data_IF_255353841604
#
_entry.id   IF_255353841604
#
_cell.length_a   1.000
_cell.length_b   1.000
_cell.length_c   1.000
_cell.angle_alpha   90.00
_cell.angle_beta   90.00
_cell.angle_gamma   90.00
#
_symmetry.space_group_name_H-M   'P 1'
#
loop_
_entity.id
_entity.type
_entity.pdbx_description
1 polymer ?
#
# COMPACT_ATOMS: atom_id res chain seq x y z
N UNK A 1 19.75 17.17 -4.95
CA UNK A 1 18.67 16.51 -5.46
C UNK A 1 17.40 17.33 -5.21
N UNK A 2 16.25 16.76 -6.65
CA UNK A 2 15.20 17.34 -6.56
C UNK A 2 14.10 16.68 -5.71
N UNK A 3 13.63 17.37 -5.10
CA UNK A 3 12.46 17.69 -3.80
C UNK A 3 10.73 17.53 -4.39
N UNK A 4 10.83 18.19 -5.54
CA UNK A 4 9.61 18.03 -5.98
C UNK A 4 8.71 16.36 -6.32
N UNK A 5 7.75 16.29 -6.32
CA UNK A 5 6.70 15.61 -7.17
C UNK A 5 5.75 15.81 -7.49
N UNK A 6 5.49 15.61 -8.59
CA UNK A 6 3.86 15.70 -9.32
C UNK A 6 2.97 14.58 -9.37
N UNK A 7 1.77 15.07 -9.39
CA UNK A 7 0.70 14.19 -9.26
C UNK A 7 -0.17 14.40 -10.59
N UNK A 8 -0.52 13.79 -11.86
CA UNK A 8 -1.75 14.48 -12.80
C UNK A 8 -2.69 12.65 -12.49
N UNK A 9 -3.85 13.75 -12.62
CA UNK A 9 -5.21 12.98 -13.02
C UNK A 9 -5.68 13.64 -14.11
N UNK A 10 -6.25 13.31 -15.29
CA UNK A 10 -6.61 13.73 -16.38
C UNK A 10 -8.55 12.87 -16.39
N UNK A 11 -9.39 14.12 -16.80
CA UNK A 11 -10.34 13.76 -16.88
C UNK A 11 -11.12 14.29 -18.08
N UNK A 12 -11.97 14.00 -18.07
CA UNK A 12 -12.74 15.06 -19.82
C UNK A 12 -13.57 16.03 -19.57
N UNK A 13 -14.60 15.79 -18.59
CA UNK A 13 -15.66 16.41 -17.83
C UNK A 13 -14.94 17.49 -16.33
N UNK A 14 -14.25 17.04 -16.03
CA UNK A 14 -13.52 17.83 -15.08
C UNK A 14 -11.98 18.03 -15.53
N UNK A 15 -11.39 18.57 -16.40
CA UNK A 15 -10.34 18.55 -16.26
C UNK A 15 -8.89 18.07 -15.99
N UNK A 16 -7.78 18.64 -16.26
CA UNK A 16 -6.70 17.96 -15.73
C UNK A 16 -5.89 18.63 -14.34
N UNK A 17 -5.66 17.63 -13.29
CA UNK A 17 -5.63 18.39 -12.36
C UNK A 17 -4.17 17.61 -11.63
N UNK A 18 -3.32 18.78 -11.30
CA UNK A 18 -1.67 18.40 -10.98
C UNK A 18 -1.55 19.00 -9.87
N UNK A 19 -0.86 18.03 -9.13
CA UNK A 19 -0.50 18.70 -7.53
C UNK A 19 1.15 18.46 -7.47
N UNK A 20 1.79 19.68 -7.14
CA UNK A 20 3.14 19.69 -6.78
C UNK A 20 3.17 19.31 -5.19
N UNK A 21 3.51 18.82 -4.69
CA UNK A 21 4.20 18.23 -3.68
C UNK A 21 5.63 18.38 -3.19
N UNK A 22 6.25 18.85 -2.35
CA UNK A 22 7.75 18.99 -1.83
C UNK A 22 7.95 17.87 -0.57
N UNK A 23 9.44 17.77 -1.20
CA UNK A 23 9.57 16.18 -0.13
C UNK A 23 10.90 17.53 1.41
N UNK A 24 10.20 17.56 2.10
CA UNK A 24 10.70 18.41 3.16
C UNK A 24 10.75 17.27 4.15
N UNK A 25 12.30 16.25 3.63
CA UNK A 25 12.83 15.51 5.09
C UNK A 25 12.38 15.13 5.64
N UNK A 26 11.09 13.84 5.67
CA UNK A 26 10.20 13.39 6.39
C UNK A 26 8.64 13.81 6.78
N UNK A 27 8.67 15.04 5.58
CA UNK A 27 7.48 15.86 5.34
C UNK A 27 6.99 15.96 3.93
N UNK A 28 5.81 15.41 3.54
CA UNK A 28 4.92 16.21 2.10
C UNK A 28 4.47 16.72 1.90
N UNK A 29 4.66 18.29 1.33
CA UNK A 29 3.82 19.78 1.73
C UNK A 29 3.23 19.86 0.36
N UNK A 30 1.98 19.86 0.56
CA UNK A 30 1.43 20.33 -1.25
C UNK A 30 1.92 21.89 -1.11
N UNK A 31 2.48 21.81 -1.81
CA UNK A 31 2.78 23.37 -2.22
C UNK A 31 2.21 24.45 -3.93
N UNK A 32 1.97 23.40 -4.53
CA UNK A 32 0.58 23.89 -5.90
C UNK A 32 -0.09 23.05 -6.33
N UNK A 33 -1.60 23.05 -6.37
CA UNK A 33 -2.25 23.22 -6.73
C UNK A 33 -2.87 23.96 -8.18
N UNK A 34 -2.56 22.85 -9.80
CA UNK A 34 -2.98 23.61 -11.29
C UNK A 34 -4.09 22.92 -11.60
N UNK A 35 -4.96 23.42 -12.22
CA UNK A 35 -6.13 22.93 -12.82
C UNK A 35 -6.44 23.26 -14.16
N UNK A 36 -6.38 22.37 -15.16
CA UNK A 36 -6.62 22.73 -16.34
C UNK A 36 -7.74 22.64 -16.97
N UNK A 37 -8.62 23.22 -17.16
CA UNK A 37 -10.46 23.41 -17.37
C UNK A 37 -10.63 22.22 -18.97
N UNK A 38 -12.27 21.64 -18.73
CA UNK A 38 -12.21 21.30 -19.85
C UNK A 38 -12.08 21.92 -21.32
N UNK A 39 -11.47 21.89 -21.84
CA UNK A 39 -11.28 22.54 -23.72
C UNK A 39 -10.62 21.31 -24.37
N UNK A 40 -11.42 21.84 -26.16
CA UNK A 40 -10.98 21.20 -27.12
C UNK A 40 -9.54 20.95 -26.94
N UNK A 41 -8.62 21.13 -26.29
CA UNK A 41 -7.17 21.41 -26.49
C UNK A 41 -6.07 21.02 -25.08
N UNK A 42 -7.20 20.75 -23.99
CA UNK A 42 -6.73 20.81 -22.59
C UNK A 42 -5.99 19.48 -22.56
N UNK A 43 -6.15 18.23 -23.07
CA UNK A 43 -5.23 17.10 -23.24
C UNK A 43 -3.60 17.62 -23.65
N UNK A 44 -3.72 18.30 -24.90
CA UNK A 44 -2.14 18.93 -25.10
C UNK A 44 -1.36 19.71 -24.53
N UNK A 45 -2.38 21.10 -23.84
CA UNK A 45 -2.20 22.26 -23.09
C UNK A 45 -1.44 21.29 -21.62
N UNK A 46 -2.42 20.02 -21.33
CA UNK A 46 -1.85 19.34 -20.21
C UNK A 46 -0.13 18.88 -20.40
N UNK A 47 0.24 17.94 -21.49
CA UNK A 47 1.34 17.92 -21.55
C UNK A 47 2.40 18.72 -21.57
N UNK A 48 1.97 20.61 -22.46
CA UNK A 48 2.88 21.30 -22.65
C UNK A 48 3.39 21.96 -20.86
N UNK A 49 2.11 22.06 -20.31
CA UNK A 49 2.14 22.67 -18.90
C UNK A 49 3.09 21.47 -18.13
N UNK A 50 2.88 20.77 -18.68
CA UNK A 50 3.58 19.38 -17.40
C UNK A 50 5.28 19.23 -17.97
N UNK A 51 5.48 19.66 -19.52
CA UNK A 51 7.00 19.99 -19.78
C UNK A 51 7.60 21.45 -19.10
N UNK A 52 6.66 22.67 -19.44
CA UNK A 52 6.83 23.82 -18.63
C UNK A 52 7.57 23.72 -17.36
N UNK A 53 6.46 22.72 -15.98
CA UNK A 53 6.66 22.43 -14.67
C UNK A 53 8.01 22.12 -14.71
N UNK A 54 8.72 20.65 -15.63
CA UNK A 54 9.63 20.02 -15.30
C UNK A 54 10.66 20.90 -15.33
N UNK A 55 10.58 21.44 -16.37
CA UNK A 55 11.96 22.75 -16.59
C UNK A 55 12.30 23.42 -15.22
N UNK A 56 11.29 23.93 -14.79
CA UNK A 56 10.83 24.78 -13.57
C UNK A 56 11.49 24.45 -12.32
N UNK A 57 10.56 23.26 -12.10
CA UNK A 57 10.57 22.44 -10.47
C UNK A 57 11.78 21.78 -10.50
N UNK A 58 12.00 20.54 -11.83
CA UNK A 58 13.07 19.81 -12.03
C UNK A 58 12.36 18.83 -10.75
N UNK A 59 11.52 18.05 -11.11
CA UNK A 59 10.61 17.11 -10.54
C UNK A 59 11.71 15.62 -10.22
N UNK A 60 11.69 14.98 -9.25
CA UNK A 60 12.39 13.84 -8.91
C UNK A 60 11.28 12.54 -9.35
N UNK A 61 10.07 13.13 -9.29
CA UNK A 61 8.95 11.67 -9.64
C UNK A 61 7.74 12.48 -10.16
N UNK A 62 7.08 11.78 -11.56
CA UNK A 62 5.89 12.04 -12.24
C UNK A 62 5.33 11.06 -12.55
N UNK A 63 4.30 11.16 -11.28
CA UNK A 63 2.98 10.18 -11.31
C UNK A 63 1.79 10.53 -11.83
N UNK A 64 1.04 9.47 -12.82
CA UNK A 64 0.39 9.98 -13.73
C UNK A 64 -1.00 8.80 -13.96
N UNK A 65 -2.27 9.17 -14.03
CA UNK A 65 -3.18 8.21 -13.92
C UNK A 65 -2.94 7.83 -16.09
N UNK A 66 -2.88 6.50 -16.58
CA UNK A 66 -2.71 5.77 -17.48
C UNK A 66 -4.05 5.91 -17.99
N UNK A 67 -5.28 5.80 -17.22
CA UNK A 67 -6.72 5.52 -17.76
C UNK A 67 -6.99 6.61 -19.15
N UNK A 68 -6.77 7.76 -18.85
CA UNK A 68 -6.90 8.76 -20.27
C UNK A 68 -5.95 9.37 -20.51
N UNK A 69 -4.29 8.54 -20.16
CA UNK A 69 -2.80 9.23 -20.07
C UNK A 69 -1.81 8.69 -20.84
N UNK A 70 -2.75 7.68 -21.60
CA UNK A 70 -1.97 6.95 -22.49
C UNK A 70 -0.88 7.78 -23.53
N UNK A 71 -1.63 8.25 -24.60
CA UNK A 71 -0.97 9.02 -25.55
C UNK A 71 -0.52 10.03 -25.11
N UNK A 72 -0.74 10.73 -24.16
CA UNK A 72 0.42 12.00 -23.25
C UNK A 72 1.80 10.92 -22.45
N UNK A 73 1.20 10.43 -21.81
CA UNK A 73 2.93 10.13 -21.82
C UNK A 73 3.94 9.44 -22.83
N UNK A 74 3.13 9.00 -23.68
CA UNK A 74 4.07 8.88 -24.98
C UNK A 74 4.62 10.25 -25.81
N UNK A 75 4.10 11.10 -25.38
CA UNK A 75 3.90 12.42 -26.08
C UNK A 75 5.11 12.94 -25.07
N UNK A 76 4.70 12.79 -23.73
CA UNK A 76 6.07 13.40 -23.20
C UNK A 76 7.35 12.30 -22.69
N UNK A 77 7.37 11.28 -23.26
CA UNK A 77 8.65 10.54 -23.49
C UNK A 77 9.00 10.84 -24.89
N UNK A 78 8.49 10.90 -25.73
CA UNK A 78 8.85 11.37 -26.61
C UNK A 78 9.44 12.69 -27.05
N UNK A 79 9.53 13.70 -26.18
CA UNK A 79 10.35 14.85 -25.85
C UNK A 79 11.42 14.62 -25.32
N UNK A 80 11.72 13.68 -24.62
CA UNK A 80 12.88 13.46 -24.63
C UNK A 80 13.98 13.61 -25.20
N UNK A 81 13.26 12.88 -26.60
CA UNK A 81 14.52 12.84 -28.21
C UNK A 81 14.62 14.06 -28.27
N UNK A 82 13.89 15.29 -28.41
CA UNK A 82 14.55 16.78 -28.69
C UNK A 82 14.52 17.30 -27.48
N UNK A 83 14.59 16.79 -25.99
CA UNK A 83 15.26 17.42 -25.15
C UNK A 83 16.32 16.47 -24.02
N UNK A 84 16.74 15.65 -23.96
CA UNK A 84 17.11 14.77 -23.38
C UNK A 84 17.21 14.94 -21.43
N UNK A 85 17.73 16.35 -21.56
CA UNK A 85 17.35 16.71 -20.04
C UNK A 85 16.23 16.96 -19.32
N UNK A 86 14.87 16.72 -20.05
CA UNK A 86 13.92 16.34 -19.69
C UNK A 86 13.74 15.25 -18.63
N UNK A 87 14.57 14.31 -18.95
CA UNK A 87 14.76 12.82 -18.22
C UNK A 87 13.24 12.20 -18.00
N UNK A 88 12.51 12.47 -18.49
CA UNK A 88 11.13 11.87 -18.79
C UNK A 88 11.08 10.11 -18.39
N UNK A 89 11.96 9.68 -19.45
CA UNK A 89 12.16 8.19 -19.03
C UNK A 89 12.16 7.56 -17.51
N UNK A 90 13.25 8.25 -16.72
CA UNK A 90 13.71 8.20 -15.87
C UNK A 90 12.42 8.35 -14.46
N UNK A 91 11.61 9.60 -15.02
CA UNK A 91 10.60 10.17 -13.71
C UNK A 91 9.41 10.41 -14.05
N UNK A 92 8.72 9.72 -15.01
CA UNK A 92 7.53 9.37 -15.89
C UNK A 92 6.75 8.20 -15.40
N UNK A 93 6.26 7.73 -14.17
CA UNK A 93 5.39 7.12 -13.95
C UNK A 93 4.14 6.79 -14.29
N UNK A 94 3.44 6.05 -14.93
CA UNK A 94 2.01 5.68 -15.71
C UNK A 94 1.53 4.84 -14.74
N UNK A 95 0.20 5.28 -13.99
CA UNK A 95 0.11 4.19 -12.92
C UNK A 95 -1.41 3.72 -13.54
N UNK A 96 -2.20 2.54 -13.66
CA UNK A 96 -3.20 2.38 -13.80
C UNK A 96 -4.16 1.92 -12.98
N UNK A 97 -5.24 2.90 -12.81
CA UNK A 97 -6.26 2.54 -11.17
C UNK A 97 -7.36 1.51 -11.15
N UNK A 98 -6.76 0.53 -12.35
CA UNK A 98 -7.43 -0.24 -12.37
C UNK A 98 -7.25 -1.52 -12.49
N UNK A 99 -5.72 -1.85 -12.16
CA UNK A 99 -4.76 -2.58 -12.39
C UNK A 99 -4.17 -3.02 -10.78
N UNK A 100 -3.06 -3.90 -10.73
CA UNK A 100 -2.46 -3.97 -9.63
C UNK A 100 -1.13 -3.68 -9.86
N UNK A 101 -0.19 -2.46 -9.08
CA UNK A 101 0.96 -2.46 -8.66
C UNK A 101 2.06 -3.68 -8.02
N UNK A 102 3.34 -3.68 -8.27
CA UNK A 102 4.23 -4.66 -8.70
C UNK A 102 4.73 -3.65 -6.88
N UNK A 103 4.71 -4.18 -5.65
CA UNK A 103 4.55 -3.81 -4.44
C UNK A 103 5.83 -4.33 -3.52
N UNK A 104 7.19 -4.47 -3.32
CA UNK A 104 7.91 -4.86 -2.50
C UNK A 104 7.33 -5.23 -1.14
N UNK A 105 7.26 -6.22 -0.61
CA UNK A 105 7.07 -6.86 0.69
C UNK A 105 8.17 -6.47 1.61
N UNK A 106 8.30 -5.34 2.27
CA UNK A 106 9.45 -5.09 3.57
C UNK A 106 9.98 -6.43 4.14
N UNK A 107 9.22 -7.05 4.96
CA UNK A 107 9.83 -8.16 5.52
C UNK A 107 10.29 -9.53 4.89
N UNK A 108 9.69 -9.71 3.27
CA UNK A 108 10.14 -10.93 2.73
C UNK A 108 11.23 -10.89 1.91
N UNK A 109 10.73 -9.20 1.48
CA UNK A 109 11.74 -8.51 -0.12
C UNK A 109 10.97 -9.53 -1.26
N UNK A 110 9.56 -9.74 -1.06
CA UNK A 110 9.20 -10.57 -2.74
C UNK A 110 8.76 -9.41 -2.72
N UNK A 111 8.07 -9.20 -4.52
CA UNK A 111 7.14 -8.60 -5.10
C UNK A 111 5.70 -8.88 -4.86
N UNK A 112 4.78 -8.25 -4.04
CA UNK A 112 3.43 -8.71 -3.64
C UNK A 112 2.68 -7.58 -5.03
N UNK A 113 1.81 -8.08 -5.59
CA UNK A 113 0.36 -7.52 -5.80
C UNK A 113 -0.51 -7.14 -5.46
N UNK A 114 -0.56 -5.67 -5.37
CA UNK A 114 -1.67 -5.34 -4.62
C UNK A 114 -2.59 -4.10 -5.96
N UNK A 115 -3.97 -3.67 -5.71
CA UNK A 115 -4.34 -3.55 -6.36
C UNK A 115 -4.12 -1.22 -6.77
N UNK A 116 -3.87 -1.40 -7.48
CA UNK A 116 -2.93 0.23 -7.88
C UNK A 116 -3.70 1.26 -6.84
N UNK A 117 -5.40 1.66 -7.16
CA UNK A 117 -6.11 2.66 -6.68
C UNK A 117 -5.86 2.16 -4.76
N UNK A 118 -6.53 1.17 -4.46
CA UNK A 118 -6.40 0.95 -3.19
C UNK A 118 -5.12 1.09 -2.21
N UNK A 119 -3.73 0.43 -2.77
CA UNK A 119 -2.85 0.74 -2.34
C UNK A 119 -2.40 2.43 -2.68
N UNK A 120 -2.86 3.26 -3.53
CA UNK A 120 -2.62 4.32 -3.16
C UNK A 120 -3.06 5.64 -2.45
N UNK A 121 -4.23 4.93 -2.42
CA UNK A 121 -5.72 5.65 -1.20
C UNK A 121 -4.61 4.74 0.09
N UNK A 122 -5.00 4.00 0.51
CA UNK A 122 -4.28 3.52 2.03
C UNK A 122 -2.80 3.95 2.31
N UNK A 123 -1.55 3.87 1.49
CA UNK A 123 -0.29 4.44 1.55
C UNK A 123 -0.96 5.91 2.19
N UNK A 124 -1.87 6.85 1.32
CA UNK A 124 -1.87 8.25 1.53
C UNK A 124 -2.84 8.47 2.98
N UNK A 125 -3.92 8.03 3.21
CA UNK A 125 -3.96 7.81 4.50
C UNK A 125 -3.53 7.76 5.96
N UNK A 126 -2.12 6.28 5.54
CA UNK A 126 -1.78 6.21 6.62
C UNK A 126 -0.63 7.38 6.71
N UNK A 127 0.13 8.19 5.64
CA UNK A 127 0.94 8.91 5.63
C UNK A 127 0.13 10.49 6.39
N UNK A 128 -0.95 10.42 6.38
CA UNK A 128 -2.02 11.72 6.56
C UNK A 128 -2.18 11.39 8.23
N UNK A 129 -2.54 9.83 8.73
CA UNK A 129 -2.65 9.56 10.21
C UNK A 129 -1.72 9.69 10.97
N UNK A 130 -0.49 9.58 10.34
CA UNK A 130 0.92 9.13 10.91
C UNK A 130 1.89 10.85 10.90
N UNK A 131 0.63 11.48 10.71
CA UNK A 131 1.20 13.42 10.42
C UNK A 131 2.41 13.85 9.45
N UNK A 132 2.61 12.62 8.55
CA UNK A 132 3.32 13.13 7.45
C UNK A 132 3.29 14.05 6.32
N UNK A 133 1.87 14.13 6.39
CA UNK A 133 0.80 15.03 5.72
C UNK A 133 1.49 16.77 5.51
N UNK A 134 1.40 17.48 5.47
CA UNK A 134 1.23 18.95 5.08
C UNK A 134 0.26 19.63 3.86
N UNK A 135 -0.93 20.38 4.70
CA UNK A 135 -2.01 20.45 3.50
C UNK A 135 -2.35 21.73 4.22
N UNK A 136 -2.06 22.67 3.00
CA UNK A 136 -2.24 24.44 2.86
C UNK A 136 -3.87 24.51 3.61
N UNK A 137 -4.24 25.63 4.16
CA UNK A 137 -5.28 25.76 4.95
C UNK A 137 -6.14 26.50 3.67
N UNK A 138 -6.23 26.91 2.73
CA UNK A 138 -6.54 27.32 1.57
C UNK A 138 -7.08 26.04 1.03
N UNK A 139 -7.05 24.99 0.78
CA UNK A 139 -8.12 23.53 0.32
C UNK A 139 -8.64 23.23 1.30
N UNK A 140 -8.47 23.69 2.48
CA UNK A 140 -9.88 23.72 3.91
C UNK A 140 -11.41 24.24 3.07
N UNK A 141 -12.08 23.94 1.82
CA UNK A 141 -12.42 24.41 1.96
C UNK A 141 -14.26 23.69 1.91
N UNK A 142 -15.68 24.82 1.84
CA UNK A 142 -17.16 23.94 2.14
C UNK A 142 -17.74 24.41 1.25
N UNK A 143 -17.42 24.69 0.27
CA UNK A 143 -18.36 24.48 -1.41
C UNK A 143 -19.52 23.44 -1.43
N UNK A 144 -20.22 23.99 -1.46
CA UNK A 144 -21.60 23.04 -1.44
C UNK A 144 -22.19 23.44 -3.05
N UNK A 145 -22.58 22.19 -3.41
CA UNK A 145 -23.21 22.53 -5.18
C UNK A 145 -22.20 22.66 -6.39
N UNK A 146 -21.15 21.83 -6.34
CA UNK A 146 -20.25 21.99 -7.29
C UNK A 146 -20.25 21.25 -8.17
N UNK A 147 -20.78 21.75 -9.85
CA UNK A 147 -20.91 20.52 -10.70
C UNK A 147 -19.43 20.32 -10.92
N UNK A 148 -19.39 19.02 -11.84
CA UNK A 148 -17.77 18.61 -12.43
C UNK A 148 -17.20 19.33 -13.29
N UNK A 149 -17.93 20.55 -14.26
CA UNK A 149 -16.89 21.77 -14.70
C UNK A 149 -16.72 22.62 -13.81
N UNK A 150 -16.76 22.56 -12.35
CA UNK A 150 -16.61 23.49 -11.31
C UNK A 150 -15.67 23.09 -10.26
N UNK A 151 -15.21 21.73 -10.54
CA UNK A 151 -14.39 20.50 -9.87
C UNK A 151 -13.14 21.18 -9.14
N UNK A 152 -12.51 22.27 -9.75
CA UNK A 152 -11.52 23.09 -9.05
C UNK A 152 -11.67 24.26 -8.25
N UNK A 153 -13.03 24.22 -7.91
CA UNK A 153 -13.48 25.35 -6.99
C UNK A 153 -13.59 24.36 -4.97
N UNK A 154 -13.57 23.02 -5.56
CA UNK A 154 -13.41 22.36 -4.52
C UNK A 154 -11.84 22.07 -4.05
N UNK A 155 -11.55 22.54 -2.61
CA UNK A 155 -10.25 22.75 -2.31
C UNK A 155 -10.06 21.03 -1.93
N UNK A 156 -8.62 20.32 -2.01
CA UNK A 156 -8.32 18.64 -1.65
C UNK A 156 -8.56 18.65 -0.29
N UNK A 157 -8.85 19.41 0.61
CA UNK A 157 -9.19 18.96 2.12
C UNK A 157 -10.95 18.65 2.09
N UNK A 158 -11.77 19.51 1.42
CA UNK A 158 -12.87 19.30 1.21
C UNK A 158 -13.50 18.18 0.67
N UNK A 159 -12.65 17.76 -0.98
CA UNK A 159 -12.66 16.47 -1.41
C UNK A 159 -12.02 14.81 -0.38
N UNK A 160 -11.16 15.22 0.34
CA UNK A 160 -10.78 14.08 1.45
C UNK A 160 -12.09 13.85 2.03
N UNK A 161 -12.85 15.02 2.57
CA UNK A 161 -13.55 15.05 3.72
C UNK A 161 -15.22 13.92 2.95
N UNK A 162 -15.30 14.64 1.79
CA UNK A 162 -15.91 13.39 1.25
C UNK A 162 -16.31 12.25 0.76
N UNK A 163 -14.74 11.61 0.60
CA UNK A 163 -14.34 10.71 0.14
C UNK A 163 -14.67 10.04 0.61
N UNK A 164 -15.41 8.65 0.27
CA UNK A 164 -15.98 7.62 1.37
C UNK A 164 -16.18 6.58 0.49
N UNK A 165 -16.26 4.87 1.42
CA UNK A 165 -16.38 3.78 0.95
C UNK A 165 -17.61 3.77 1.64
N UNK A 166 -18.55 3.26 -0.21
CA UNK A 166 -19.85 3.54 -0.51
C UNK A 166 -20.14 1.68 -0.44
N UNK A 167 -19.12 1.08 -0.24
CA UNK A 167 -19.62 -0.52 -0.22
C UNK A 167 -18.43 -1.30 -0.26
N UNK A 168 -18.41 -2.78 -0.29
CA UNK A 168 -17.54 -3.67 -0.66
C UNK A 168 -17.69 -4.37 -1.87
N UNK A 169 -16.60 -5.24 -2.70
CA UNK A 169 -17.00 -5.75 -3.68
C UNK A 169 -17.22 -7.36 -3.00
N UNK A 170 -17.76 -8.24 -3.69
CA UNK A 170 -17.74 -9.52 -3.60
C UNK A 170 -16.31 -10.24 -3.19
N UNK A 171 -15.46 -9.47 -3.00
CA UNK A 171 -14.10 -9.68 -2.68
C UNK A 171 -13.52 -9.18 -1.34
N UNK A 172 -14.41 -8.22 -1.21
CA UNK A 172 -13.47 -7.59 -0.12
C UNK A 172 -13.32 -6.49 0.00
N UNK A 173 -13.02 -6.15 -1.03
CA UNK A 173 -12.45 -4.81 -1.68
C UNK A 173 -13.31 -3.45 -1.66
N UNK A 174 -12.51 -2.31 -1.50
CA UNK A 174 -13.45 -1.11 -0.77
C UNK A 174 -14.19 -0.81 -1.72
N UNK A 175 -15.21 0.18 -2.34
CA UNK A 175 -15.43 0.74 -3.25
C UNK A 175 -15.93 2.05 -2.81
N UNK A 176 -14.94 3.31 -3.48
CA UNK A 176 -14.85 4.38 -3.02
C UNK A 176 -16.27 5.05 -4.27
N UNK A 177 -16.61 6.08 -3.47
CA UNK A 177 -17.44 7.35 -3.87
C UNK A 177 -16.76 7.94 -5.31
N UNK A 178 -17.41 8.09 -6.02
CA UNK A 178 -16.83 8.67 -7.39
C UNK A 178 -17.45 10.31 -7.92
N UNK A 179 -16.84 10.84 -8.88
CA UNK A 179 -17.55 12.12 -9.13
C UNK A 179 -16.74 13.52 -8.86
N UNK A 180 -16.06 13.45 -8.01
CA UNK A 180 -15.84 15.11 -7.18
C UNK A 180 -14.62 14.71 -6.68
N UNK A 181 -13.27 13.67 -6.70
CA UNK A 181 -12.29 12.92 -6.55
C UNK A 181 -10.95 13.39 -7.28
N UNK A 182 -10.81 14.39 -8.04
CA UNK A 182 -9.77 14.25 -9.33
C UNK A 182 -8.83 15.20 -8.63
N UNK A 183 -8.86 16.12 -8.01
CA UNK A 183 -7.70 16.71 -7.10
C UNK A 183 -7.22 15.56 -6.03
N UNK A 184 -8.11 14.92 -5.39
CA UNK A 184 -7.77 13.78 -4.68
C UNK A 184 -7.14 12.47 -5.09
N UNK A 185 -7.49 12.34 -6.17
CA UNK A 185 -6.75 11.47 -7.13
C UNK A 185 -5.35 11.88 -7.53
N UNK A 186 -5.25 13.22 -8.00
CA UNK A 186 -3.67 13.40 -8.45
C UNK A 186 -2.94 13.60 -7.04
N UNK A 187 -3.81 14.01 -6.30
CA UNK A 187 -2.81 13.71 -4.63
C UNK A 187 -2.89 12.51 -4.46
N UNK A 188 -3.33 11.84 -4.02
CA UNK A 188 -2.92 9.88 -3.37
C UNK A 188 -1.89 9.09 -4.75
N UNK A 189 -2.18 10.66 -6.20
CA UNK A 189 -0.95 9.59 -7.31
C UNK A 189 0.30 10.45 -6.84
N UNK A 190 0.36 11.25 -6.39
CA UNK A 190 1.69 12.51 -6.04
C UNK A 190 1.94 11.04 -4.68
N UNK A 191 1.25 11.01 -3.30
CA UNK A 191 1.69 10.44 -2.22
C UNK A 191 1.96 9.22 -2.20
N UNK A 192 1.34 8.25 -2.59
CA UNK A 192 0.88 7.19 -2.64
C UNK A 192 2.13 6.95 -3.73
N UNK A 193 2.25 6.93 -4.93
CA UNK A 193 3.30 7.06 -6.27
C UNK A 193 4.54 7.20 -5.06
N UNK A 194 5.34 8.57 -4.40
CA UNK A 194 6.02 8.70 -3.76
C UNK A 194 6.71 7.28 -2.75
N UNK A 195 5.70 7.30 -1.76
CA UNK A 195 5.51 6.08 -0.98
C UNK A 195 6.34 4.83 -1.64
N UNK A 196 5.73 4.71 -2.57
CA UNK A 196 5.55 3.46 -3.69
C UNK A 196 7.48 3.25 -4.02
N UNK A 197 8.02 4.57 -4.57
CA UNK A 197 9.16 4.51 -4.97
C UNK A 197 10.14 4.86 -3.80
N UNK A 198 10.09 5.08 -2.44
CA UNK A 198 10.85 5.67 -1.66
C UNK A 198 10.63 5.16 -0.05
N UNK A 199 9.27 4.34 0.12
CA UNK A 199 9.11 4.28 1.62
C UNK A 199 9.33 2.73 2.33
N UNK A 200 9.83 1.94 1.55
CA UNK A 200 9.97 0.71 1.83
C UNK A 200 11.12 0.33 1.88
N UNK A 201 12.38 1.10 1.45
CA UNK A 201 13.82 0.42 1.12
C UNK A 201 14.85 1.43 1.49
N UNK A 202 14.24 2.92 1.88
CA UNK A 202 15.48 3.59 2.18
C UNK A 202 15.17 4.14 3.81
N UNK A 203 14.36 3.49 4.33
CA UNK A 203 13.83 3.63 5.81
C UNK A 203 14.57 1.91 6.58
N UNK A 204 15.43 1.41 6.23
CA UNK A 204 15.62 0.30 6.48
C UNK A 204 16.71 0.34 7.00
N UNK A 205 17.92 1.24 7.98
CA UNK A 205 19.52 0.83 8.13
C UNK A 205 19.59 -0.39 7.57
N UNK A 206 20.17 -0.54 6.68
CA UNK A 206 21.33 -1.68 7.06
C UNK A 206 22.14 -1.57 8.01
N UNK A 207 22.20 -1.86 9.19
CA UNK A 207 23.36 -1.72 9.94
C UNK A 207 24.97 -1.74 9.25
N UNK A 208 25.29 -0.68 8.77
CA UNK A 208 26.59 -1.22 8.30
C UNK A 208 27.80 -1.51 9.18
N UNK A 209 27.33 -1.31 10.23
CA UNK A 209 27.87 -2.21 11.15
C UNK A 209 26.86 -3.75 12.08
N UNK A 210 27.71 -4.86 11.34
CA UNK A 210 26.92 -6.04 12.45
C UNK A 210 27.94 -5.60 13.70
N UNK A 211 27.37 -5.12 14.80
CA UNK A 211 28.07 -5.17 16.34
C UNK A 211 27.91 -6.59 16.53
N UNK A 212 28.96 -7.42 16.15
CA UNK A 212 29.05 -8.73 16.74
C UNK A 212 29.00 -8.77 18.41
N UNK A 213 27.87 -9.38 18.72
CA UNK A 213 28.07 -9.47 20.29
C UNK A 213 29.01 -10.93 20.08
N UNK A 214 30.36 -10.06 20.95
CA UNK A 214 30.96 -11.03 21.43
C UNK A 214 30.31 -11.96 22.16
N UNK A 215 29.95 -13.35 22.08
CA UNK A 215 29.64 -14.31 23.04
C UNK A 215 30.80 -14.28 23.92
N UNK A 216 31.07 -13.90 24.90
CA UNK A 216 32.27 -14.40 25.84
C UNK A 216 31.61 -15.66 26.52
N UNK A 217 32.61 -16.57 26.34
CA UNK A 217 32.65 -17.93 27.20
C UNK A 217 32.16 -17.71 28.42
N UNK A 218 32.17 -16.40 28.99
CA UNK A 218 31.65 -16.51 30.22
C UNK A 218 30.41 -16.59 30.61
N UNK A 219 30.13 -17.88 31.37
CA UNK A 219 29.14 -18.18 32.13
C UNK A 219 28.94 -17.40 33.04
N UNK A 220 28.21 -16.41 32.89
CA UNK A 220 27.62 -15.38 33.89
C UNK A 220 26.89 -16.34 34.75
N UNK A 221 27.59 -16.70 36.19
CA UNK A 221 26.91 -17.37 37.21
C UNK A 221 26.06 -16.43 38.27
N UNK A 222 24.90 -15.81 37.11
CA UNK A 222 24.06 -15.20 37.66
C UNK A 222 23.04 -16.59 38.30
N UNK A 223 22.35 -16.80 38.95
CA UNK A 223 21.95 -17.46 39.77
C UNK A 223 20.66 -17.91 39.24
N UNK A 224 19.82 -18.97 38.95
CA UNK A 224 18.49 -18.39 37.92
C UNK A 224 17.90 -18.06 38.33
N UNK A 225 16.79 -17.57 37.77
CA UNK A 225 15.75 -16.57 39.01
C UNK A 225 14.87 -16.92 40.01
N UNK A 226 14.91 -18.52 40.09
CA UNK A 226 14.17 -19.30 41.50
C UNK A 226 15.15 -19.51 42.12
N UNK A 227 16.34 -19.22 42.08
CA UNK A 227 17.37 -19.04 43.34
C UNK A 227 17.90 -17.86 43.98
N UNK A 228 17.08 -16.75 43.51
CA UNK A 228 17.13 -15.25 43.77
C UNK A 228 16.13 -15.24 44.43
N UNK A 229 14.94 -15.97 43.87
CA UNK A 229 13.84 -15.75 44.74
C UNK A 229 13.50 -16.76 46.05
N UNK A 230 14.01 -17.64 45.97
CA UNK A 230 14.57 -18.56 47.07
C UNK A 230 15.08 -17.64 48.04
N UNK A 231 16.14 -17.23 47.78
CA UNK A 231 17.26 -16.24 48.71
C UNK A 231 16.28 -15.17 49.40
N UNK A 232 15.44 -14.74 48.65
CA UNK A 232 15.04 -13.19 49.07
C UNK A 232 13.44 -14.39 50.20
N UNK A 233 13.12 -15.13 49.70
CA UNK A 233 12.38 -15.63 50.83
C UNK A 233 12.83 -15.65 52.29
N UNK A 234 14.25 -16.30 52.00
CA UNK A 234 15.16 -16.74 52.84
C UNK A 234 15.67 -16.05 54.09
N UNK A 235 15.83 -14.67 53.49
CA UNK A 235 15.99 -12.89 54.10
C UNK A 235 14.84 -12.72 54.81
N UNK A 236 13.68 -12.80 54.10
CA UNK A 236 12.19 -12.68 54.89
C UNK A 236 11.76 -13.19 55.99
N UNK A 237 12.92 -14.18 56.53
CA UNK A 237 12.47 -15.27 57.70
C UNK A 237 11.09 -16.10 57.53
N UNK A 238 10.49 -16.37 56.34
CA UNK A 238 9.71 -17.04 55.95
C UNK A 238 9.85 -18.56 55.88
N UNK A 239 9.43 -19.56 56.97
CA UNK A 239 10.13 -20.62 56.93
C UNK A 239 9.05 -21.31 55.90
N UNK A 240 9.75 -21.91 54.49
CA UNK A 240 8.67 -22.80 53.68
C UNK A 240 8.35 -24.11 54.66
N UNK A 241 7.32 -24.78 55.26
CA UNK A 241 7.20 -25.74 55.60
C UNK A 241 6.34 -26.80 54.69
N UNK A 242 7.62 -27.55 53.84
CA UNK A 242 7.41 -28.57 53.06
C UNK A 242 6.22 -29.18 53.52
N UNK A 243 4.80 -29.25 52.51
CA UNK A 243 3.57 -30.03 53.07
C UNK A 243 4.02 -31.54 52.32
N UNK A 244 4.02 -32.55 53.25
CA UNK A 244 4.15 -33.91 53.63
C UNK A 244 2.76 -34.08 52.99
N UNK A 245 2.57 -34.35 51.35
CA UNK A 245 1.62 -35.19 50.85
C UNK A 245 2.02 -35.56 49.48
N UNK A 246 2.19 -36.94 49.42
CA UNK A 246 2.19 -37.70 48.32
C UNK A 246 3.12 -37.17 47.28
N UNK A 247 4.29 -38.52 46.88
CA UNK A 247 5.14 -39.33 45.59
C UNK A 247 3.69 -38.96 44.26
N UNK A 248 4.46 -38.41 43.49
CA UNK A 248 3.98 -38.66 41.88
C UNK A 248 5.27 -39.32 41.35
N UNK A 249 4.92 -40.14 40.74
CA UNK A 249 6.06 -41.18 40.09
C UNK A 249 6.38 -40.79 38.78
N UNK A 250 7.37 -40.72 38.96
CA UNK A 250 8.64 -40.78 37.70
C UNK A 250 8.44 -41.14 36.44
N UNK A 251 7.58 -40.42 35.49
CA UNK A 251 7.38 -40.77 33.92
C UNK A 251 8.84 -40.31 33.31
N UNK A 252 9.38 -41.67 32.72
CA UNK A 252 11.22 -41.88 32.31
C UNK A 252 11.39 -41.21 31.28
N UNK A 253 12.35 -40.29 30.64
CA UNK A 253 13.27 -39.82 29.75
C UNK A 253 12.34 -40.33 28.31
N UNK A 254 12.03 -39.89 27.54
CA UNK A 254 12.27 -40.73 26.03
C UNK A 254 13.40 -40.25 25.60
N UNK A 255 14.32 -40.88 25.29
CA UNK A 255 15.65 -40.89 24.01
C UNK A 255 15.29 -40.93 23.39
N UNK A 256 15.99 -40.30 22.24
CA UNK A 256 16.18 -40.67 20.55
C UNK A 256 15.59 -41.83 20.18
N UNK A 257 15.07 -41.71 19.22
CA UNK A 257 15.07 -43.20 18.53
C UNK A 257 14.74 -42.61 16.66
N UNK A 258 15.17 -42.47 15.39
CA UNK A 258 15.59 -42.22 14.35
C UNK A 258 14.13 -42.33 13.42
N UNK A 259 14.48 -41.29 12.64
CA UNK A 259 14.17 -41.27 11.15
C UNK A 259 14.66 -42.84 10.99
N UNK A 260 13.61 -43.78 10.18
CA UNK A 260 12.80 -43.77 8.80
C UNK A 260 11.43 -44.69 8.23
N UNK A 261 10.93 -44.42 7.72
CA UNK A 261 10.38 -45.03 6.39
C UNK A 261 9.74 -46.53 6.69
N UNK A 262 8.13 -45.82 6.86
CA UNK A 262 6.89 -47.16 6.63
C UNK A 262 5.96 -46.85 6.09
N UNK A 263 5.73 -47.33 4.97
CA UNK A 263 4.39 -47.11 4.52
C UNK A 263 3.13 -47.97 4.88
N UNK A 264 2.74 -47.33 5.53
CA UNK A 264 1.14 -47.27 6.05
C UNK A 264 0.41 -46.20 6.79
N UNK A 265 -0.41 -45.17 5.55
CA UNK A 265 -1.92 -45.14 6.30
C UNK A 265 -2.49 -43.84 5.21
N UNK A 266 -2.17 -44.19 3.96
CA UNK A 266 -2.40 -43.34 2.80
C UNK A 266 -3.59 -44.55 2.61
N UNK A 267 -4.92 -44.71 3.22
CA UNK A 267 -5.77 -45.54 2.47
C UNK A 267 -6.79 -46.02 3.40
N UNK A 268 -7.45 -44.81 4.19
CA UNK A 268 -8.71 -44.59 4.98
C UNK A 268 -9.16 -42.79 4.90
N UNK A 269 -8.78 -42.06 3.91
CA UNK A 269 -9.93 -40.96 3.75
C UNK A 269 -10.47 -40.68 2.25
N UNK A 270 -10.89 -41.58 1.68
CA UNK A 270 -10.86 -41.94 0.09
C UNK A 270 -12.09 -42.37 -0.36
N UNK A 271 -13.28 -42.94 0.90
CA UNK A 271 -14.55 -43.72 0.89
C UNK A 271 -15.41 -42.98 1.08
N UNK A 272 -15.72 -41.88 1.46
CA UNK A 272 -16.60 -40.82 1.43
C UNK A 272 -17.13 -39.85 0.61
N UNK A 273 -16.78 -40.28 -1.07
CA UNK A 273 -17.28 -39.30 -2.14
C UNK A 273 -17.70 -39.70 -3.34
N UNK A 274 -17.98 -40.78 -3.15
CA UNK A 274 -18.66 -42.11 -4.30
C UNK A 274 -20.55 -42.42 -4.20
N UNK A 275 -21.11 -41.23 -3.12
CA UNK A 275 -22.39 -42.10 -3.39
C UNK A 275 -23.51 -40.87 -3.55
N UNK A 276 -23.44 -39.58 -4.55
CA UNK A 276 -23.77 -38.83 -4.67
C UNK A 276 -24.13 -38.51 -5.88
N UNK A 277 -24.07 -39.66 -6.76
CA UNK A 277 -23.88 -39.16 -8.32
C UNK A 277 -24.62 -40.30 -8.94
N UNK A 278 -25.74 -40.68 -8.59
CA UNK A 278 -27.01 -41.30 -9.27
C UNK A 278 -28.47 -41.33 -8.97
N UNK A 279 -28.64 -39.56 -9.56
CA UNK A 279 -30.35 -39.85 -10.19
C UNK A 279 -29.83 -38.43 -11.42
N UNK A 280 -29.56 -38.97 -12.74
CA UNK A 280 -30.13 -38.23 -13.88
C UNK A 280 -31.11 -38.73 -14.53
N UNK A 281 -32.26 -38.16 -14.01
CA UNK A 281 -34.04 -37.93 -15.44
C UNK A 281 -33.59 -36.62 -15.51
N UNK A 282 -34.14 -36.84 -17.20
CA UNK A 282 -34.32 -35.86 -18.00
C UNK A 282 -35.94 -35.48 -17.30
N UNK A 283 -35.74 -33.94 -17.97
CA UNK A 283 -36.40 -33.78 -19.49
C UNK A 283 -36.58 -32.73 -20.47
N UNK A 284 -35.93 -32.41 -21.48
CA UNK A 284 -36.99 -31.93 -22.14
C UNK A 284 -36.64 -30.21 -22.55
N UNK A 285 -35.97 -29.37 -23.77
CA UNK A 285 -36.92 -28.58 -24.46
C UNK A 285 -37.15 -27.03 -23.79
N UNK A 286 -36.66 -26.00 -24.03
CA UNK A 286 -37.20 -25.10 -25.54
C UNK A 286 -36.44 -24.06 -25.23
N UNK A 287 -35.24 -23.87 -26.17
CA UNK A 287 -34.73 -22.13 -26.60
C UNK A 287 -35.77 -21.68 -27.65
N UNK A 288 -35.98 -20.47 -27.21
CA UNK A 288 -36.98 -19.47 -28.11
C UNK A 288 -35.76 -18.23 -28.19
N UNK A 289 -35.60 -17.86 -28.94
CA UNK A 289 -35.00 -16.76 -29.58
C UNK A 289 -36.23 -15.83 -29.38
N UNK A 290 -36.06 -14.35 -28.93
CA UNK A 290 -36.93 -13.26 -29.79
C UNK A 290 -36.02 -12.22 -29.74
N UNK A 291 -35.47 -11.96 -31.15
CA UNK A 291 -35.47 -10.29 -31.16
C UNK A 291 -36.75 -9.60 -31.26
N UNK A 292 -36.21 -8.17 -30.65
CA UNK A 292 -36.54 -6.98 -31.10
C UNK A 292 -35.47 -6.09 -29.90
#
# INVERSE_FOLDING_TARGET
>A
NANYVLGVDWNKAAGTHMLILEDLDNHLRLVKKIIIPESEYMQTDSVDMIIQLNRTWGFKYIFVDKGYGSTQTELLRKHDLVDPRSMFQNKLFSIAMNQHLDVIDPLSGEAVKRNAKHFLVEQTKKMLEDGYLVLPKEEDTTVTNVKDEDSGRMGLVQQMRNFRVEGTSVYGLPKYSQGQDHTLTAYYLAVGGFYWKEGDFKGVPYLKTITGIEISDEINEQLHPTQIERAREERRGWILKRSTGKKYEEQKSYKNRDLDLGKSNIRRGLNNLKNNTRSGGSPGNNFRRKQF
#
